data_IF_376017824378
#
_entry.id   IF_376017824378
#
_cell.length_a   1.000
_cell.length_b   1.000
_cell.length_c   1.000
_cell.angle_alpha   90.00
_cell.angle_beta   90.00
_cell.angle_gamma   90.00
#
_symmetry.space_group_name_H-M   'P 1'
#
loop_
_entity.id
_entity.type
_entity.pdbx_description
1 polymer ?
#
# COMPACT_ATOMS: atom_id res chain seq x y z
N UNK A 1 -37.05 -17.02 -30.39
CA UNK A 1 -37.58 -17.16 -31.43
C UNK A 1 -36.71 -15.67 -32.07
N UNK A 2 -36.50 -15.76 -33.59
CA UNK A 2 -36.01 -16.62 -34.64
C UNK A 2 -35.37 -15.74 -35.63
N UNK A 3 -34.27 -15.88 -36.30
CA UNK A 3 -33.37 -15.48 -37.67
C UNK A 3 -32.32 -15.88 -37.47
N UNK A 4 -32.45 -17.46 -38.51
CA UNK A 4 -31.36 -18.16 -38.68
C UNK A 4 -31.64 -17.63 -40.49
N UNK A 5 -30.34 -17.39 -41.51
CA UNK A 5 -30.34 -17.48 -42.97
C UNK A 5 -29.06 -17.80 -43.21
N UNK A 6 -28.40 -18.70 -43.05
CA UNK A 6 -28.15 -19.53 -44.45
C UNK A 6 -27.69 -19.46 -45.33
N UNK A 7 -26.68 -20.11 -45.99
CA UNK A 7 -26.28 -20.75 -47.22
C UNK A 7 -24.85 -19.93 -47.71
N UNK A 8 -23.63 -20.69 -48.51
CA UNK A 8 -23.39 -22.19 -48.59
C UNK A 8 -22.49 -22.15 -49.38
N UNK A 9 -22.20 -23.10 -50.22
CA UNK A 9 -20.92 -23.26 -51.16
C UNK A 9 -19.95 -24.00 -50.62
N UNK A 10 -19.13 -25.44 -51.04
CA UNK A 10 -19.77 -26.96 -51.30
C UNK A 10 -18.24 -27.56 -51.77
N UNK A 11 -18.71 -28.63 -51.63
CA UNK A 11 -18.17 -30.12 -51.26
C UNK A 11 -16.81 -30.20 -52.57
N UNK A 12 -16.11 -31.24 -52.15
CA UNK A 12 -15.26 -32.09 -53.20
C UNK A 12 -13.46 -31.60 -53.87
N UNK A 13 -12.39 -32.43 -53.62
CA UNK A 13 -12.27 -33.59 -53.84
C UNK A 13 -11.09 -34.36 -53.15
N UNK A 14 -11.04 -35.34 -52.48
CA UNK A 14 -9.38 -36.44 -52.80
C UNK A 14 -8.41 -35.91 -52.57
N UNK A 15 -7.67 -36.59 -51.61
CA UNK A 15 -5.71 -36.91 -51.92
C UNK A 15 -4.94 -37.91 -51.48
N UNK A 16 -5.47 -39.25 -50.99
CA UNK A 16 -4.34 -39.89 -50.32
C UNK A 16 -3.54 -39.43 -49.68
N UNK A 17 -3.16 -40.94 -48.82
CA UNK A 17 -2.49 -41.41 -47.72
C UNK A 17 -1.13 -41.45 -48.21
N UNK A 18 -0.39 -40.82 -47.00
CA UNK A 18 1.17 -41.60 -46.42
C UNK A 18 1.60 -41.50 -44.70
N UNK A 19 1.85 -42.81 -44.60
CA UNK A 19 2.00 -43.12 -43.12
C UNK A 19 3.04 -42.06 -43.01
N UNK A 20 3.08 -42.10 -41.87
CA UNK A 20 4.45 -40.68 -40.91
C UNK A 20 4.32 -41.49 -39.59
N UNK A 21 5.25 -41.87 -39.15
CA UNK A 21 5.49 -42.61 -38.10
C UNK A 21 5.59 -41.49 -37.17
N UNK A 22 5.26 -41.86 -35.69
CA UNK A 22 5.39 -41.10 -34.32
C UNK A 22 6.88 -40.25 -34.21
N UNK A 23 7.25 -39.31 -33.75
CA UNK A 23 7.72 -38.63 -32.93
C UNK A 23 7.77 -37.81 -31.79
N UNK A 24 7.30 -37.44 -31.11
CA UNK A 24 6.82 -36.34 -30.13
C UNK A 24 8.02 -36.07 -29.34
N UNK A 25 8.29 -34.66 -29.74
CA UNK A 25 9.69 -34.08 -29.22
C UNK A 25 9.57 -33.91 -27.61
N UNK A 26 10.45 -34.76 -27.03
CA UNK A 26 10.43 -34.58 -25.37
C UNK A 26 10.98 -32.94 -25.10
N UNK A 27 9.82 -32.44 -25.07
CA UNK A 27 10.23 -31.31 -24.17
C UNK A 27 11.65 -31.28 -23.08
N UNK A 28 13.22 -30.43 -23.40
CA UNK A 28 13.65 -30.66 -22.65
C UNK A 28 13.93 -30.78 -21.11
N UNK A 29 13.91 -31.52 -20.37
CA UNK A 29 13.95 -31.07 -18.73
C UNK A 29 13.51 -29.64 -18.08
N UNK A 30 12.66 -29.62 -17.20
CA UNK A 30 12.41 -28.14 -16.73
C UNK A 30 13.28 -28.16 -15.78
N UNK A 31 14.16 -27.33 -15.85
CA UNK A 31 15.23 -27.48 -15.07
C UNK A 31 14.04 -26.61 -13.64
N UNK A 32 13.83 -27.04 -12.23
CA UNK A 32 13.42 -26.45 -11.55
C UNK A 32 14.20 -24.81 -11.66
N UNK A 33 13.54 -23.72 -12.01
CA UNK A 33 13.52 -22.09 -11.34
C UNK A 33 13.92 -22.22 -9.95
N UNK A 34 15.11 -21.72 -9.40
CA UNK A 34 15.58 -21.74 -8.28
C UNK A 34 14.73 -20.74 -7.45
N UNK A 35 13.48 -21.65 -6.76
CA UNK A 35 12.44 -21.15 -6.12
C UNK A 35 13.32 -20.28 -5.19
N UNK A 36 13.78 -18.77 -5.47
CA UNK A 36 14.25 -17.73 -4.48
C UNK A 36 13.35 -17.93 -3.36
N UNK A 37 13.97 -19.03 -2.12
CA UNK A 37 13.07 -18.61 -0.80
C UNK A 37 13.26 -17.17 -0.62
N UNK A 38 12.49 -16.52 -0.71
CA UNK A 38 11.74 -15.34 -0.17
C UNK A 38 12.29 -15.46 1.46
N UNK A 39 13.63 -15.05 2.51
CA UNK A 39 13.82 -14.80 3.51
C UNK A 39 12.70 -14.90 4.31
N UNK A 40 11.94 -15.45 4.73
CA UNK A 40 11.07 -15.08 6.04
C UNK A 40 11.34 -14.22 7.07
N UNK A 41 12.71 -13.71 7.35
CA UNK A 41 13.53 -13.45 8.95
C UNK A 41 13.53 -11.43 8.29
N UNK A 42 13.53 -11.17 7.35
CA UNK A 42 13.47 -9.73 7.00
C UNK A 42 11.83 -9.26 7.45
N UNK A 43 10.81 -9.72 7.37
CA UNK A 43 9.94 -9.08 7.84
C UNK A 43 9.41 -8.74 9.33
N UNK A 44 10.03 -9.85 10.42
CA UNK A 44 9.83 -9.87 11.16
C UNK A 44 10.79 -8.68 12.16
N UNK A 45 11.92 -8.20 11.80
CA UNK A 45 12.77 -7.24 11.97
C UNK A 45 11.55 -5.74 11.90
N UNK A 46 11.32 -5.73 10.35
CA UNK A 46 10.66 -4.45 10.39
C UNK A 46 9.54 -4.27 10.91
N UNK A 47 8.34 -5.16 11.17
CA UNK A 47 7.73 -5.15 12.53
C UNK A 47 7.66 -4.62 13.65
N UNK A 48 9.28 -5.16 14.46
CA UNK A 48 9.25 -4.55 15.83
C UNK A 48 10.10 -3.32 15.84
N UNK A 49 10.44 -2.78 14.45
CA UNK A 49 10.70 -1.04 14.54
C UNK A 49 10.13 -0.30 14.19
N UNK A 50 8.61 -0.57 13.64
CA UNK A 50 7.46 0.35 13.50
C UNK A 50 7.01 0.48 14.52
N UNK A 51 6.66 -0.50 15.61
CA UNK A 51 5.49 -0.72 17.14
C UNK A 51 7.18 0.10 17.87
N UNK A 52 6.78 0.82 19.04
CA UNK A 52 7.67 1.49 20.11
C UNK A 52 8.56 2.65 19.40
N UNK A 53 8.56 2.83 18.13
CA UNK A 53 8.89 4.20 17.67
C UNK A 53 7.90 4.93 17.68
N UNK A 54 8.67 6.37 17.95
CA UNK A 54 8.14 7.69 17.85
C UNK A 54 8.60 8.18 16.36
N UNK A 55 7.65 8.20 15.77
CA UNK A 55 7.66 8.68 13.99
C UNK A 55 7.28 10.35 14.19
N UNK A 56 7.89 10.93 13.34
CA UNK A 56 7.58 12.49 13.12
C UNK A 56 7.57 12.63 11.67
N UNK A 57 5.81 13.06 11.69
CA UNK A 57 5.69 13.33 9.80
C UNK A 57 6.67 14.71 9.33
N UNK A 58 7.30 14.71 7.87
CA UNK A 58 7.80 15.35 7.51
C UNK A 58 6.97 15.74 6.45
N UNK A 59 6.26 14.92 5.80
CA UNK A 59 5.40 15.07 3.93
C UNK A 59 4.52 14.36 4.50
N UNK A 60 3.29 14.67 3.41
CA UNK A 60 1.90 14.31 3.53
C UNK A 60 1.49 14.37 2.05
N UNK A 61 0.46 13.93 1.66
CA UNK A 61 -0.51 14.21 0.49
C UNK A 61 -1.61 15.33 1.05
N UNK A 62 -1.54 16.33 0.05
CA UNK A 62 -2.70 17.52 0.62
C UNK A 62 -4.22 16.93 0.40
N UNK A 63 -4.30 15.81 0.19
CA UNK A 63 -5.36 14.81 -0.07
C UNK A 63 -5.91 15.95 -1.78
N UNK A 64 -5.18 16.66 -2.44
CA UNK A 64 -5.11 16.93 -3.94
C UNK A 64 -4.22 16.35 -4.62
N UNK A 65 -3.34 15.49 -4.39
CA UNK A 65 -2.18 14.76 -4.89
C UNK A 65 -0.99 16.00 -4.49
N UNK A 66 -0.99 17.23 -4.19
CA UNK A 66 0.41 17.76 -3.59
C UNK A 66 1.22 17.27 -2.36
N UNK A 67 2.29 17.01 -2.75
CA UNK A 67 3.23 16.09 -2.02
C UNK A 67 3.94 17.38 -0.85
N UNK A 68 3.23 17.29 0.18
CA UNK A 68 3.57 18.74 0.99
C UNK A 68 4.58 18.98 2.52
N UNK A 69 5.61 19.58 2.65
CA UNK A 69 5.98 19.70 4.26
C UNK A 69 4.90 20.12 4.88
N UNK A 70 5.76 19.28 6.17
CA UNK A 70 4.56 20.13 7.59
C UNK A 70 4.81 20.92 7.61
N UNK A 71 4.41 22.55 8.08
CA UNK A 71 3.77 23.70 8.23
C UNK A 71 5.08 23.79 9.46
N UNK A 72 5.73 24.96 9.17
CA UNK A 72 6.70 25.07 9.68
C UNK A 72 6.27 25.59 11.01
N UNK A 73 7.03 25.37 12.40
CA UNK A 73 6.14 25.44 13.97
C UNK A 73 5.07 24.45 14.21
N UNK A 74 4.62 23.55 13.42
CA UNK A 74 3.85 22.09 13.39
C UNK A 74 4.35 21.02 14.00
N UNK A 75 3.78 20.55 14.89
CA UNK A 75 4.56 19.05 14.99
C UNK A 75 3.83 18.01 14.72
N UNK A 76 3.52 16.82 14.10
CA UNK A 76 2.51 15.74 13.63
C UNK A 76 3.55 14.58 14.10
N UNK A 77 3.13 13.69 15.32
CA UNK A 77 3.81 12.51 15.50
C UNK A 77 2.76 11.58 15.41
N UNK A 78 3.71 9.64 15.30
CA UNK A 78 2.52 8.54 15.27
C UNK A 78 3.48 7.29 16.35
N UNK A 79 3.04 7.22 17.09
CA UNK A 79 3.84 5.77 18.17
C UNK A 79 2.32 5.00 17.45
N UNK A 80 2.99 3.99 17.05
CA UNK A 80 2.07 2.63 16.99
C UNK A 80 2.94 1.57 18.32
N UNK A 81 1.73 1.07 18.98
CA UNK A 81 1.66 0.22 20.00
C UNK A 81 1.09 -1.11 19.46
N UNK A 82 1.25 -2.26 20.61
CA UNK A 82 1.06 -3.49 20.06
C UNK A 82 -0.23 -4.00 20.46
N UNK A 83 -0.90 -3.05 21.45
CA UNK A 83 -2.35 -3.23 21.33
C UNK A 83 -2.87 -2.87 20.25
N UNK A 84 -2.29 -2.59 18.66
CA UNK A 84 -3.66 -2.28 17.54
C UNK A 84 -4.13 -0.46 17.78
N UNK A 85 -3.08 0.27 18.66
CA UNK A 85 -3.38 2.14 18.34
C UNK A 85 -2.20 2.38 17.92
N UNK A 86 -2.46 3.58 17.58
CA UNK A 86 -1.40 4.91 17.11
C UNK A 86 -2.00 6.03 17.88
N UNK A 87 -1.17 6.91 18.31
CA UNK A 87 -1.23 7.88 19.06
C UNK A 87 0.00 8.93 18.95
N UNK A 88 -0.54 10.23 19.22
CA UNK A 88 0.18 11.11 19.12
C UNK A 88 -0.14 12.20 19.12
N UNK A 89 0.60 13.45 18.03
CA UNK A 89 0.32 15.02 18.51
C UNK A 89 0.15 15.23 16.69
N UNK A 90 -1.71 16.15 16.19
CA UNK A 90 -1.97 16.04 15.09
C UNK A 90 -1.54 17.60 14.62
N UNK A 91 -0.46 18.54 15.35
CA UNK A 91 -0.22 20.00 15.04
C UNK A 91 -1.03 20.47 15.83
N UNK A 92 -2.58 20.45 15.89
CA UNK A 92 -3.43 21.05 16.98
C UNK A 92 -3.90 20.39 18.25
N UNK A 93 -3.42 19.15 18.43
CA UNK A 93 -4.52 18.19 19.18
C UNK A 93 -4.08 16.38 19.55
N UNK A 94 -3.83 16.17 20.62
CA UNK A 94 -3.47 14.49 20.56
C UNK A 94 -4.50 13.70 20.03
N UNK A 95 -4.04 12.70 19.58
CA UNK A 95 -5.05 11.75 18.77
C UNK A 95 -5.13 10.42 19.30
N UNK A 96 -6.08 9.56 19.01
CA UNK A 96 -5.52 8.10 19.54
C UNK A 96 -6.64 7.05 18.07
N UNK A 97 -6.01 6.46 17.17
CA UNK A 97 -7.25 5.83 16.44
C UNK A 97 -6.20 4.13 16.03
N UNK A 98 -7.11 3.32 15.81
CA UNK A 98 -7.09 2.61 15.54
C UNK A 98 -5.84 2.18 14.15
N UNK A 99 -5.55 0.77 14.71
CA UNK A 99 -4.46 0.18 12.99
C UNK A 99 -4.43 -1.71 13.32
N UNK A 100 -4.34 -2.34 12.25
CA UNK A 100 -4.02 -3.76 12.18
C UNK A 100 -3.11 -3.72 10.51
N UNK A 101 -2.38 -4.45 11.30
CA UNK A 101 -1.66 -5.17 10.01
C UNK A 101 -2.27 -5.93 9.50
N UNK A 102 -1.75 -6.18 8.31
CA UNK A 102 -2.64 -7.67 7.14
C UNK A 102 -1.54 -8.13 6.69
N UNK A 103 -1.53 -9.00 5.80
CA UNK A 103 -0.18 -9.58 5.35
C UNK A 103 0.60 -8.81 4.43
N UNK A 104 1.55 -9.10 4.98
CA UNK A 104 2.57 -7.95 4.76
C UNK A 104 2.88 -7.29 3.46
N UNK A 105 3.49 -6.42 3.40
CA UNK A 105 3.54 -4.87 3.88
C UNK A 105 2.30 -4.40 4.06
N UNK A 106 1.24 -4.78 4.44
CA UNK A 106 -0.40 -4.65 4.23
C UNK A 106 -0.31 -3.81 5.70
N UNK A 107 -1.18 -2.56 5.85
CA UNK A 107 -1.72 -1.94 7.05
C UNK A 107 -3.31 -1.08 6.57
N UNK A 108 -4.10 -1.37 7.78
CA UNK A 108 -5.09 -0.71 7.49
C UNK A 108 -5.17 0.62 8.62
N UNK A 109 -5.74 1.47 9.09
CA UNK A 109 -5.85 2.87 9.85
C UNK A 109 -7.08 3.30 9.76
N UNK A 110 -7.61 3.54 10.61
CA UNK A 110 -8.60 3.91 11.57
C UNK A 110 -8.70 5.08 11.24
N UNK A 111 -9.43 6.49 10.47
CA UNK A 111 -9.60 7.40 10.37
C UNK A 111 -9.90 8.14 12.02
N UNK A 112 -8.57 8.95 12.74
CA UNK A 112 -8.91 9.81 14.00
C UNK A 112 -10.27 10.57 14.38
N UNK A 113 -10.57 10.32 15.14
CA UNK A 113 -12.04 11.04 15.24
C UNK A 113 -11.44 12.58 15.47
N UNK A 114 -11.83 13.83 14.75
CA UNK A 114 -11.85 15.20 14.42
C UNK A 114 -12.19 15.94 16.21
N UNK A 115 -11.01 15.86 16.90
CA UNK A 115 -11.46 16.75 18.41
C UNK A 115 -12.20 17.98 18.40
N UNK A 116 -12.60 18.75 19.52
CA UNK A 116 -13.12 19.86 19.16
C UNK A 116 -12.18 20.87 19.54
N UNK A 117 -11.25 20.85 19.65
CA UNK A 117 -10.15 21.77 19.85
C UNK A 117 -9.66 22.39 18.37
N UNK A 118 -9.48 24.11 18.81
CA UNK A 118 -9.73 24.64 17.36
C UNK A 118 -7.99 25.64 17.99
N UNK A 119 -7.21 25.32 16.86
CA UNK A 119 -6.11 25.73 16.77
C UNK A 119 -5.74 27.10 15.03
N UNK A 120 -5.37 28.31 15.71
CA UNK A 120 -5.00 29.32 14.90
C UNK A 120 -3.46 29.47 14.09
N UNK A 121 -2.56 28.70 15.05
CA UNK A 121 -1.14 28.72 14.92
C UNK A 121 -0.70 27.69 15.52
N UNK A 122 0.22 27.58 14.07
CA UNK A 122 0.66 27.99 13.01
C UNK A 122 -0.95 28.02 11.60
N UNK A 123 -0.89 29.34 10.87
CA UNK A 123 -1.55 29.55 10.24
C UNK A 123 -1.59 27.86 9.22
N UNK A 124 -3.08 27.54 9.16
CA UNK A 124 -3.50 26.14 7.75
C UNK A 124 -3.18 24.78 9.02
N UNK A 125 -2.89 24.82 9.95
CA UNK A 125 -2.99 23.71 10.90
C UNK A 125 -3.85 23.12 10.96
N UNK A 126 -5.21 23.49 11.27
CA UNK A 126 -6.60 22.82 11.22
C UNK A 126 -6.00 21.83 9.81
N UNK A 127 -5.87 22.93 8.74
CA UNK A 127 -6.29 21.85 7.75
C UNK A 127 -5.48 20.84 7.19
N UNK A 128 -4.39 20.91 8.05
CA UNK A 128 -3.24 20.23 7.69
C UNK A 128 -3.53 18.68 8.34
N UNK A 129 -3.81 18.99 9.81
CA UNK A 129 -4.31 17.89 11.21
C UNK A 129 -5.48 17.28 9.97
N UNK A 130 -6.50 17.82 8.99
CA UNK A 130 -7.48 17.22 8.40
C UNK A 130 -6.98 16.74 7.55
N UNK A 131 -6.32 16.91 6.53
CA UNK A 131 -5.45 16.07 5.60
C UNK A 131 -4.56 15.34 5.90
N UNK A 132 -3.94 15.36 7.42
CA UNK A 132 -3.50 13.86 8.10
C UNK A 132 -4.24 12.68 8.23
N UNK A 133 -4.99 12.91 8.89
CA UNK A 133 -6.62 12.35 9.12
C UNK A 133 -6.89 11.52 8.18
N UNK A 134 -7.25 11.97 6.95
CA UNK A 134 -7.36 11.47 5.53
C UNK A 134 -6.30 10.78 5.39
N UNK A 135 -5.08 10.80 5.06
CA UNK A 135 -3.81 9.82 4.68
C UNK A 135 -3.97 8.68 5.78
N UNK A 136 -4.50 8.90 6.42
CA UNK A 136 -4.37 7.86 7.70
C UNK A 136 -5.38 6.66 7.21
N UNK A 137 -6.25 7.66 6.97
CA UNK A 137 -7.62 6.95 6.45
C UNK A 137 -7.26 5.91 5.01
N UNK A 138 -6.54 6.77 4.36
CA UNK A 138 -6.02 6.22 2.99
C UNK A 138 -4.92 4.81 3.13
N UNK A 139 -4.07 4.73 4.43
CA UNK A 139 -3.47 3.73 4.03
C UNK A 139 -3.89 2.52 3.81
N UNK A 140 -3.04 1.59 2.93
CA UNK A 140 -3.15 0.58 2.19
C UNK A 140 -1.63 -0.29 2.70
N UNK A 141 -0.55 0.17 2.28
CA UNK A 141 0.75 -0.39 2.77
C UNK A 141 1.74 0.19 3.43
N UNK A 142 2.82 -0.03 4.12
CA UNK A 142 3.62 0.57 4.24
C UNK A 142 5.14 -0.19 3.71
N UNK A 143 6.12 0.77 4.09
CA UNK A 143 7.49 0.61 3.84
C UNK A 143 8.68 1.55 4.77
N UNK A 144 9.68 0.54 5.16
CA UNK A 144 10.62 0.96 6.18
C UNK A 144 12.19 1.32 5.24
N UNK A 145 12.59 2.24 5.26
CA UNK A 145 13.72 2.39 3.87
C UNK A 145 14.40 3.59 5.10
N UNK A 146 15.95 3.42 5.15
CA UNK A 146 16.90 4.65 5.98
C UNK A 146 16.29 5.32 6.66
N UNK A 147 15.72 4.86 7.90
CA UNK A 147 15.19 5.14 9.12
C UNK A 147 13.31 5.80 8.87
N UNK A 148 13.28 6.01 8.01
CA UNK A 148 11.85 6.38 7.44
C UNK A 148 10.65 5.44 7.64
N UNK A 149 9.60 5.78 7.99
CA UNK A 149 8.31 5.12 7.62
C UNK A 149 7.66 5.92 6.73
N UNK A 150 7.31 4.78 5.14
CA UNK A 150 6.85 5.21 4.25
C UNK A 150 5.10 4.60 4.72
N UNK A 151 4.36 5.44 3.91
CA UNK A 151 2.83 5.02 4.17
C UNK A 151 2.23 5.14 2.44
N UNK A 152 1.26 3.95 1.84
CA UNK A 152 1.33 4.22 0.87
C UNK A 152 -0.38 4.22 0.37
N UNK A 153 -1.49 4.74 0.07
CA UNK A 153 -2.40 4.12 -0.50
C UNK A 153 -2.71 2.94 -1.32
N UNK A 154 -4.04 2.43 -1.93
CA UNK A 154 -4.60 1.80 -2.33
C UNK A 154 -3.86 1.38 -3.76
N UNK A 155 -3.44 2.57 -4.33
CA UNK A 155 -2.91 3.12 -6.10
C UNK A 155 -1.42 2.69 -5.70
N UNK A 156 -0.82 2.28 -4.88
CA UNK A 156 0.13 1.95 -4.50
C UNK A 156 1.27 3.73 -4.54
N UNK A 157 0.46 5.04 -4.61
CA UNK A 157 0.99 6.32 -3.98
C UNK A 157 1.65 6.42 -2.64
N UNK A 158 2.55 7.03 -2.51
CA UNK A 158 3.36 7.81 -1.07
C UNK A 158 2.22 8.75 -1.12
N UNK A 159 1.73 8.56 0.07
CA UNK A 159 0.81 9.55 1.47
C UNK A 159 0.82 10.20 2.49
N UNK A 160 1.91 9.31 3.34
CA UNK A 160 3.02 9.90 4.36
C UNK A 160 4.34 9.51 4.34
N UNK A 161 5.14 10.04 4.79
CA UNK A 161 6.55 9.80 4.77
C UNK A 161 7.10 11.05 6.59
N UNK A 162 7.47 9.70 7.25
CA UNK A 162 7.53 9.81 8.61
C UNK A 162 9.11 9.75 8.68
N UNK A 163 10.08 10.59 9.46
CA UNK A 163 11.45 10.22 10.26
C UNK A 163 11.67 9.73 11.73
N UNK A 164 11.99 8.73 12.03
CA UNK A 164 12.45 8.28 12.92
C UNK A 164 12.66 9.14 14.03
N UNK A 165 11.81 10.04 15.06
CA UNK A 165 12.35 10.68 16.51
C UNK A 165 13.24 10.39 17.01
N UNK A 166 14.30 11.21 16.88
CA UNK A 166 15.61 11.22 17.97
C UNK A 166 15.51 11.32 18.93
#
# INVERSE_FOLDING_TARGET
MKQFVLLGVVLLITGVLLAGCTSQPAAPPATPVPVVSATPEETHMETTFLIGTTWQLGWYDDTKGMWSKVIDGSTITAVFSDDGKISGFSGCSEYTTDYQLTDAPGIWIRRPAVPETVCQTPSGVMTQQSHYYTDLEWANTYAMREGQLLIFDESGKKILQFDKKT
#
